data_IF_649565659059
#
_entry.id   IF_649565659059
#
_cell.length_a   1.000
_cell.length_b   1.000
_cell.length_c   1.000
_cell.angle_alpha   90.00
_cell.angle_beta   90.00
_cell.angle_gamma   90.00
#
_symmetry.space_group_name_H-M   'P 1'
#
loop_
_entity.id
_entity.type
_entity.pdbx_description
1 polymer ?
#
# COMPACT_ATOMS: atom_id res chain seq x y z
N UNK A 1 -20.28 9.23 22.36
CA UNK A 1 -19.45 8.43 21.95
C UNK A 1 -19.14 7.75 20.91
N UNK A 2 -18.56 8.00 19.89
CA UNK A 2 -18.07 7.67 18.27
C UNK A 2 -16.95 7.79 18.26
N UNK A 3 -15.98 6.36 18.35
CA UNK A 3 -14.83 6.47 17.41
C UNK A 3 -15.60 5.52 16.41
N UNK A 4 -15.11 6.08 15.17
CA UNK A 4 -15.25 5.08 13.61
C UNK A 4 -13.95 5.20 13.13
N UNK A 5 -13.41 4.25 12.70
CA UNK A 5 -12.31 3.90 11.74
C UNK A 5 -12.78 2.90 11.20
N UNK A 6 -12.88 3.23 9.51
CA UNK A 6 -13.09 2.30 8.80
C UNK A 6 -13.44 2.13 7.42
N UNK A 7 -12.41 2.44 6.44
CA UNK A 7 -12.48 2.38 5.19
C UNK A 7 -13.21 2.12 4.30
N UNK A 8 -13.49 2.99 3.77
CA UNK A 8 -14.87 3.38 2.48
C UNK A 8 -15.95 2.37 2.41
N UNK A 9 -16.92 3.47 2.70
CA UNK A 9 -18.70 2.56 2.20
C UNK A 9 -19.38 3.65 2.88
N UNK A 10 -19.50 3.60 4.12
CA UNK A 10 -20.95 3.77 5.22
C UNK A 10 -20.73 5.54 5.90
N UNK A 11 -19.82 6.09 5.70
CA UNK A 11 -20.12 7.53 6.02
C UNK A 11 -20.95 8.55 5.48
N UNK A 12 -21.63 8.31 4.43
CA UNK A 12 -22.37 9.74 4.20
C UNK A 12 -22.23 10.78 4.10
N UNK A 13 -22.96 11.47 4.76
CA UNK A 13 -22.88 13.22 4.88
C UNK A 13 -21.62 13.66 6.11
N UNK A 14 -20.97 11.92 6.82
CA UNK A 14 -19.51 12.78 7.65
C UNK A 14 -18.71 13.04 7.52
N UNK A 15 -18.32 12.53 6.23
CA UNK A 15 -17.19 13.06 5.27
C UNK A 15 -17.14 14.18 4.75
N UNK A 16 -16.39 15.31 5.26
CA UNK A 16 -15.77 16.41 4.82
C UNK A 16 -14.54 16.44 4.26
N UNK A 17 -14.80 16.57 2.16
CA UNK A 17 -13.12 16.44 1.96
C UNK A 17 -12.59 17.87 1.78
N UNK A 18 -11.77 18.02 1.57
CA UNK A 18 -10.86 19.31 1.13
C UNK A 18 -10.42 20.04 2.20
N UNK A 19 -10.71 19.25 3.44
CA UNK A 19 -10.24 20.04 5.25
C UNK A 19 -8.86 19.11 5.08
N UNK A 20 -7.57 19.28 4.83
CA UNK A 20 -6.46 19.03 5.48
C UNK A 20 -5.40 19.62 6.56
N UNK A 21 -5.58 18.47 7.20
CA UNK A 21 -5.11 18.91 8.85
C UNK A 21 -3.62 19.28 8.83
N UNK A 22 -3.72 20.15 9.59
CA UNK A 22 -2.41 21.11 9.74
C UNK A 22 -1.72 20.83 11.25
N UNK A 23 -2.41 21.26 12.45
CA UNK A 23 -2.14 21.62 13.57
C UNK A 23 -3.34 21.44 14.78
N UNK A 24 -3.19 20.94 16.09
CA UNK A 24 -4.10 20.72 16.74
C UNK A 24 -3.81 21.90 17.72
N UNK A 25 -4.78 22.29 18.77
CA UNK A 25 -4.36 22.96 20.85
C UNK A 25 -5.46 22.48 21.35
N UNK A 26 -4.95 22.02 22.31
CA UNK A 26 -5.73 21.86 24.13
C UNK A 26 -6.52 23.06 24.45
N UNK A 27 -7.95 23.01 24.63
CA UNK A 27 -8.47 24.29 24.43
C UNK A 27 -9.17 24.37 26.46
N UNK A 28 -9.26 25.22 26.91
CA UNK A 28 -9.04 25.27 28.48
C UNK A 28 -10.47 24.50 28.91
N UNK A 29 -11.72 23.52 27.98
CA UNK A 29 -12.54 22.78 28.37
C UNK A 29 -12.25 21.40 28.20
N UNK A 30 -10.99 20.97 27.74
CA UNK A 30 -10.23 19.93 27.49
C UNK A 30 -10.10 19.51 26.23
N UNK A 31 -11.41 19.83 25.51
CA UNK A 31 -11.32 19.47 24.27
C UNK A 31 -10.32 20.14 23.46
N UNK A 32 -10.17 19.41 21.81
CA UNK A 32 -9.01 20.03 20.65
C UNK A 32 -9.94 20.35 20.17
N UNK A 33 -8.88 22.00 19.54
CA UNK A 33 -9.52 22.85 18.22
C UNK A 33 -8.53 22.23 17.26
N UNK A 34 -9.25 21.69 16.34
CA UNK A 34 -8.40 21.31 15.22
C UNK A 34 -8.00 22.22 13.51
N UNK A 35 -7.17 22.59 13.15
CA UNK A 35 -6.58 23.28 12.21
C UNK A 35 -6.92 22.73 10.72
N UNK A 36 -7.24 23.50 9.69
CA UNK A 36 -7.05 23.07 8.59
C UNK A 36 -6.13 24.09 7.79
N UNK A 37 -6.00 23.42 6.73
CA UNK A 37 -5.05 24.34 5.59
C UNK A 37 -5.99 25.34 4.86
N UNK A 38 -7.49 25.42 5.01
CA UNK A 38 -8.09 26.48 4.34
C UNK A 38 -8.43 27.51 5.46
N UNK A 39 -7.78 27.75 6.91
CA UNK A 39 -8.38 28.62 7.74
C UNK A 39 -9.43 27.85 8.32
N UNK A 40 -9.87 27.07 8.39
CA UNK A 40 -11.12 26.71 9.23
C UNK A 40 -10.65 25.52 10.38
N UNK A 41 -11.45 25.39 11.67
CA UNK A 41 -11.15 24.47 12.19
C UNK A 41 -12.83 24.05 12.82
N UNK A 42 -12.24 22.50 13.92
CA UNK A 42 -13.36 22.11 14.54
C UNK A 42 -12.82 22.09 15.70
N UNK A 43 -13.70 21.90 16.90
CA UNK A 43 -13.74 21.15 17.88
C UNK A 43 -13.85 20.26 18.38
N UNK A 44 -13.25 18.61 18.86
CA UNK A 44 -13.76 17.68 18.86
C UNK A 44 -13.18 17.55 20.57
N UNK A 45 -13.26 16.47 21.21
CA UNK A 45 -13.54 15.92 22.03
C UNK A 45 -12.05 14.46 21.98
N UNK A 46 -12.07 14.07 21.09
CA UNK A 46 -10.96 13.34 20.60
C UNK A 46 -10.27 13.13 19.28
N UNK A 47 -9.28 13.31 19.06
CA UNK A 47 -8.80 12.97 17.48
C UNK A 47 -7.95 12.25 17.28
N UNK A 48 -8.16 11.28 16.08
CA UNK A 48 -7.65 10.18 15.72
C UNK A 48 -7.09 10.42 14.38
N UNK A 49 -5.27 10.13 14.36
CA UNK A 49 -5.12 10.14 13.11
C UNK A 49 -4.87 9.12 12.16
N UNK A 50 -5.57 9.11 11.42
CA UNK A 50 -5.76 8.09 10.29
C UNK A 50 -5.15 8.39 9.05
N UNK A 51 -4.18 9.74 8.74
CA UNK A 51 -3.66 10.09 8.04
C UNK A 51 -2.19 9.56 7.36
N UNK A 52 -2.29 8.60 7.66
CA UNK A 52 -1.22 7.57 6.69
C UNK A 52 0.09 7.59 7.51
N UNK A 53 1.51 7.29 6.76
CA UNK A 53 2.56 7.02 7.09
C UNK A 53 3.45 8.48 7.28
N UNK A 54 3.03 9.74 6.70
CA UNK A 54 3.32 11.05 6.78
C UNK A 54 2.74 11.64 7.57
N UNK A 55 1.81 10.73 8.97
CA UNK A 55 0.82 11.65 9.47
C UNK A 55 1.38 12.89 10.39
N UNK A 56 0.61 13.69 9.92
CA UNK A 56 0.84 15.28 10.72
C UNK A 56 0.60 15.35 12.58
N UNK A 57 -0.58 14.37 13.13
CA UNK A 57 -1.52 14.25 14.16
C UNK A 57 0.11 13.43 14.42
N UNK A 58 0.66 12.26 14.25
CA UNK A 58 1.59 11.55 14.93
C UNK A 58 2.56 12.79 15.35
N UNK A 59 3.06 13.17 14.18
CA UNK A 59 4.49 13.95 14.72
C UNK A 59 3.85 15.26 15.53
N UNK A 60 2.68 15.85 15.61
CA UNK A 60 2.45 16.51 16.99
C UNK A 60 2.18 15.61 17.98
N UNK A 61 1.65 14.54 17.83
CA UNK A 61 1.55 13.80 19.39
C UNK A 61 2.45 13.33 20.06
N UNK A 62 3.17 12.39 19.15
CA UNK A 62 4.56 12.28 19.53
C UNK A 62 5.86 12.15 18.28
N UNK A 63 6.63 13.41 18.52
CA UNK A 63 7.51 13.68 17.69
C UNK A 63 8.86 12.93 18.03
N UNK A 64 8.91 12.08 19.05
CA UNK A 64 10.26 11.66 19.38
C UNK A 64 9.95 10.13 18.18
N UNK A 65 8.42 9.51 17.69
CA UNK A 65 8.52 8.61 17.02
C UNK A 65 8.78 9.17 15.61
N UNK A 66 10.15 8.27 14.62
CA UNK A 66 10.41 8.36 13.58
C UNK A 66 10.20 7.41 12.90
N UNK A 67 9.78 8.10 11.08
CA UNK A 67 9.96 6.78 10.60
C UNK A 67 11.80 6.73 9.83
N UNK A 68 11.44 5.67 9.39
CA UNK A 68 12.98 5.06 9.03
C UNK A 68 12.76 4.55 7.53
N UNK A 69 13.94 4.62 6.70
CA UNK A 69 14.29 3.71 4.88
C UNK A 69 14.64 2.19 6.08
N UNK A 70 13.98 1.57 5.74
CA UNK A 70 14.04 -0.32 6.12
C UNK A 70 15.51 -0.63 4.92
N UNK A 71 15.42 0.19 3.97
CA UNK A 71 16.54 -0.43 3.05
C UNK A 71 16.33 -1.40 1.62
N UNK A 72 14.78 -1.61 1.75
CA UNK A 72 14.06 -2.36 0.80
C UNK A 72 13.04 -1.00 0.04
N UNK A 73 13.06 -1.94 -1.75
CA UNK A 73 12.00 -0.79 -2.61
C UNK A 73 11.74 -2.72 -3.16
N UNK A 74 10.30 -2.53 -3.50
CA UNK A 74 9.27 -2.86 -3.70
C UNK A 74 8.83 -2.29 -5.21
N UNK A 75 8.55 -3.52 -6.33
CA UNK A 75 7.50 -3.70 -7.21
C UNK A 75 6.37 -4.47 -7.03
N UNK A 76 5.19 -3.60 -6.95
CA UNK A 76 4.30 -3.98 -7.14
C UNK A 76 3.12 -4.52 -8.32
N UNK A 77 3.07 -5.55 -8.57
CA UNK A 77 2.41 -5.87 -9.90
C UNK A 77 1.07 -6.62 -9.99
N UNK A 78 0.32 -6.27 -10.66
CA UNK A 78 -1.10 -7.42 -10.71
C UNK A 78 -0.81 -8.09 -12.58
N UNK A 79 -0.95 -8.98 -12.68
CA UNK A 79 -1.16 -9.66 -13.85
C UNK A 79 -2.51 -10.26 -13.68
N UNK A 80 -3.70 -9.81 -14.30
CA UNK A 80 -5.06 -10.31 -14.58
C UNK A 80 -4.74 -11.70 -15.01
N UNK A 81 -5.53 -12.74 -14.51
CA UNK A 81 -5.93 -14.60 -15.13
C UNK A 81 -6.78 -14.20 -15.33
N UNK A 82 -7.18 -15.45 -16.66
CA UNK A 82 -7.78 -15.88 -17.43
C UNK A 82 -7.38 -17.61 -17.57
N UNK A 83 -8.35 -17.99 -17.49
CA UNK A 83 -7.90 -19.71 -18.04
C UNK A 83 -6.48 -19.42 -18.71
N UNK A 84 -6.90 -18.83 -19.65
CA UNK A 84 -5.02 -19.05 -20.73
C UNK A 84 -3.81 -18.04 -20.31
N UNK A 85 -4.03 -17.56 -19.59
CA UNK A 85 -2.67 -16.64 -18.66
C UNK A 85 -2.58 -17.52 -17.75
N UNK A 86 -3.80 -18.59 -16.58
CA UNK A 86 -3.48 -19.53 -15.66
C UNK A 86 -2.52 -20.35 -16.18
N UNK A 87 -2.48 -21.08 -17.89
CA UNK A 87 -1.76 -22.06 -18.28
C UNK A 87 -0.64 -21.73 -18.52
N UNK A 88 -0.62 -20.42 -18.96
CA UNK A 88 0.93 -20.04 -19.53
C UNK A 88 2.02 -19.99 -17.96
N UNK A 89 1.19 -19.19 -16.91
CA UNK A 89 2.17 -19.15 -16.01
C UNK A 89 1.81 -19.90 -14.66
N UNK A 90 1.43 -21.32 -15.00
CA UNK A 90 1.81 -22.64 -13.83
C UNK A 90 2.89 -22.93 -13.87
N UNK A 91 3.73 -22.48 -13.86
CA UNK A 91 4.74 -22.62 -13.98
C UNK A 91 4.96 -21.99 -11.96
N UNK A 92 4.53 -21.01 -12.33
CA UNK A 92 4.77 -19.43 -11.04
C UNK A 92 3.79 -19.63 -9.93
N UNK A 93 2.35 -19.89 -10.46
CA UNK A 93 1.02 -20.13 -10.14
C UNK A 93 1.35 -21.50 -8.85
N UNK A 94 1.52 -22.74 -9.71
CA UNK A 94 1.49 -24.07 -8.89
C UNK A 94 0.13 -24.28 -8.43
N UNK A 95 -0.02 -24.90 -7.42
CA UNK A 95 -0.98 -24.83 -6.52
C UNK A 95 -1.82 -23.68 -6.14
N UNK A 96 -1.36 -22.85 -6.49
CA UNK A 96 -1.97 -21.28 -6.14
C UNK A 96 -1.65 -20.82 -4.73
N UNK A 97 -0.37 -21.50 -4.11
CA UNK A 97 -0.28 -21.11 -2.50
C UNK A 97 0.76 -19.95 -2.69
N UNK A 98 0.62 -19.28 -1.64
CA UNK A 98 1.94 -17.96 -1.60
C UNK A 98 2.86 -18.59 -1.96
N UNK A 99 3.86 -18.22 -2.74
CA UNK A 99 5.41 -18.19 -3.45
C UNK A 99 6.43 -17.30 -3.06
N UNK A 100 7.29 -17.55 -2.41
CA UNK A 100 9.01 -16.61 -2.61
C UNK A 100 9.40 -17.10 -2.85
N UNK A 101 10.48 -16.81 -3.85
CA UNK A 101 11.31 -16.45 -4.38
C UNK A 101 12.80 -15.78 -4.20
N UNK A 102 13.73 -16.28 -3.29
CA UNK A 102 14.68 -15.86 -2.74
C UNK A 102 15.80 -16.31 -3.20
N UNK A 103 16.94 -14.97 -3.47
CA UNK A 103 18.53 -15.18 -4.16
C UNK A 103 19.46 -14.62 -3.18
N UNK A 104 19.60 -15.11 -2.16
CA UNK A 104 20.60 -14.59 -0.86
C UNK A 104 21.54 -14.40 -1.06
N UNK A 105 22.29 -14.87 -2.34
CA UNK A 105 23.78 -15.13 -3.04
C UNK A 105 24.35 -13.98 -3.53
N UNK A 106 23.52 -12.95 -3.70
CA UNK A 106 23.88 -11.90 -4.70
C UNK A 106 24.30 -10.90 -3.95
N UNK A 107 24.73 -9.91 -4.61
CA UNK A 107 25.05 -8.32 -3.83
C UNK A 107 24.46 -7.55 -3.80
N UNK A 108 23.61 -8.37 -4.57
CA UNK A 108 21.98 -7.30 -4.30
C UNK A 108 21.02 -7.98 -3.77
N UNK A 109 20.62 -8.93 -2.66
CA UNK A 109 19.97 -9.59 -2.19
C UNK A 109 18.06 -9.40 -2.76
N UNK A 110 17.54 -10.36 -3.58
CA UNK A 110 15.58 -9.99 -3.72
C UNK A 110 15.15 -11.07 -3.30
N UNK A 111 13.46 -10.64 -2.95
CA UNK A 111 12.43 -11.62 -3.27
C UNK A 111 11.60 -11.44 -4.75
N UNK A 112 11.13 -12.51 -4.38
CA UNK A 112 10.20 -12.37 -5.60
C UNK A 112 9.02 -12.88 -5.07
N UNK A 113 7.67 -12.42 -4.39
CA UNK A 113 6.58 -12.65 -3.57
C UNK A 113 5.45 -13.24 -4.90
N UNK A 114 5.04 -14.32 -5.20
CA UNK A 114 3.82 -14.39 -6.04
C UNK A 114 3.18 -15.37 -5.48
N UNK A 115 1.40 -14.29 -5.28
CA UNK A 115 0.42 -15.09 -4.59
C UNK A 115 -0.78 -15.01 -5.48
N UNK A 116 -1.64 -16.22 -5.99
CA UNK A 116 -2.46 -16.04 -6.78
C UNK A 116 -3.74 -15.35 -5.78
N UNK A 117 -4.54 -14.52 -6.14
CA UNK A 117 -5.44 -14.06 -5.55
C UNK A 117 -6.69 -14.10 -6.25
N UNK A 118 -7.28 -15.76 -5.65
CA UNK A 118 -8.23 -16.11 -6.49
C UNK A 118 -9.86 -15.90 -5.68
N UNK A 119 -10.96 -15.17 -6.43
CA UNK A 119 -11.89 -14.87 -5.67
C UNK A 119 -12.84 -15.97 -6.05
N UNK A 120 -13.07 -16.70 -5.07
CA UNK A 120 -13.70 -18.21 -5.16
C UNK A 120 -14.39 -18.51 -3.66
N UNK A 121 -15.80 -18.33 -3.72
CA UNK A 121 -16.71 -17.98 -4.56
C UNK A 121 -16.87 -16.55 -4.64
N UNK A 122 -17.06 -15.95 -5.94
CA UNK A 122 -16.75 -14.83 -6.39
C UNK A 122 -16.83 -13.64 -5.25
N UNK A 123 -16.65 -12.71 -4.63
CA UNK A 123 -16.72 -11.74 -3.60
C UNK A 123 -17.74 -10.63 -3.73
N UNK A 124 -18.19 -10.98 -4.67
CA UNK A 124 -19.80 -10.19 -5.13
C UNK A 124 -20.66 -10.71 -4.51
N UNK A 125 -20.71 -12.04 -4.21
CA UNK A 125 -21.54 -12.88 -3.72
C UNK A 125 -22.06 -13.37 -2.60
N UNK A 126 -20.65 -12.35 -1.54
CA UNK A 126 -20.72 -12.94 -0.20
C UNK A 126 -21.62 -11.29 0.56
N UNK A 127 -22.26 -10.44 -0.50
CA UNK A 127 -23.17 -9.12 0.44
C UNK A 127 -24.04 -10.06 1.50
N UNK A 128 -24.65 -11.05 1.39
CA UNK A 128 -25.47 -11.15 2.00
C UNK A 128 -25.22 -11.92 3.31
N UNK A 129 -24.01 -12.57 3.61
CA UNK A 129 -23.62 -13.14 4.90
C UNK A 129 -22.81 -11.78 5.46
N UNK A 130 -22.63 -10.78 5.25
CA UNK A 130 -21.81 -9.97 6.37
C UNK A 130 -22.22 -8.12 6.48
N UNK A 131 -22.87 -7.85 5.25
CA UNK A 131 -23.96 -6.61 5.68
C UNK A 131 -24.85 -6.53 4.42
N UNK A 132 -26.06 -6.18 5.05
CA UNK A 132 -26.62 -5.87 3.88
C UNK A 132 -26.97 -4.69 2.74
N UNK A 133 -26.06 -4.02 3.37
CA UNK A 133 -25.77 -2.57 2.47
C UNK A 133 -25.25 -2.54 1.64
N UNK A 134 -23.54 -3.42 1.76
CA UNK A 134 -22.51 -3.04 1.16
C UNK A 134 -22.44 -4.31 -0.13
N UNK A 135 -22.44 -3.41 -1.11
CA UNK A 135 -22.35 -3.71 -2.51
C UNK A 135 -20.40 -3.85 -2.92
N UNK A 136 -20.28 -4.95 -3.14
CA UNK A 136 -18.76 -5.25 -3.76
C UNK A 136 -19.27 -5.85 -5.04
N UNK A 137 -17.86 -4.51 -5.93
CA UNK A 137 -17.77 -4.98 -7.14
C UNK A 137 -17.41 -6.07 -7.81
N UNK A 138 -17.48 -6.85 -9.32
CA UNK A 138 -17.38 -8.01 -9.08
C UNK A 138 -15.43 -7.44 -9.22
N UNK A 139 -14.54 -8.98 -8.38
CA UNK A 139 -12.94 -8.68 -8.76
C UNK A 139 -12.80 -9.92 -9.74
N UNK A 140 -11.90 -9.40 -10.89
CA UNK A 140 -11.43 -10.37 -11.53
C UNK A 140 -9.49 -11.27 -10.95
N UNK A 141 -10.01 -11.97 -10.68
CA UNK A 141 -8.62 -12.66 -10.54
C UNK A 141 -7.45 -12.59 -10.80
N UNK A 142 -6.12 -12.50 -10.16
CA UNK A 142 -5.33 -11.99 -10.57
C UNK A 142 -3.47 -12.62 -9.84
N UNK A 143 -2.83 -13.05 -10.71
CA UNK A 143 -1.23 -12.95 -9.91
C UNK A 143 -0.64 -11.70 -9.40
N UNK A 144 -0.79 -11.71 -8.42
CA UNK A 144 0.05 -10.59 -7.27
C UNK A 144 1.40 -11.15 -7.25
N UNK A 145 2.34 -9.62 -7.60
CA UNK A 145 3.60 -10.02 -7.95
C UNK A 145 4.77 -9.13 -7.19
N UNK A 146 5.29 -9.46 -5.92
CA UNK A 146 6.15 -8.55 -5.37
C UNK A 146 7.22 -8.64 -5.60
N UNK A 147 8.02 -7.84 -6.25
CA UNK A 147 9.14 -8.05 -6.78
C UNK A 147 10.38 -6.51 -5.22
N UNK A 148 10.56 -7.29 -4.27
CA UNK A 148 11.61 -6.56 -3.73
C UNK A 148 13.04 -7.11 -3.49
N UNK A 149 13.65 -5.46 -3.23
CA UNK A 149 15.04 -5.57 -3.33
C UNK A 149 15.66 -4.40 -2.49
N UNK A 150 17.42 -4.27 -2.56
CA UNK A 150 17.72 -2.96 -2.16
C UNK A 150 17.83 -2.62 -3.40
N UNK A 151 18.39 -1.04 -3.05
CA UNK A 151 18.23 0.07 -3.66
C UNK A 151 19.10 -0.22 -4.97
N UNK A 152 19.97 -0.44 -4.66
CA UNK A 152 21.32 -0.63 -5.61
C UNK A 152 20.98 -1.57 -6.42
N UNK A 153 20.53 -2.96 -6.31
CA UNK A 153 19.33 -3.33 -7.73
C UNK A 153 19.09 -2.59 -9.12
N UNK A 154 18.43 -1.33 -8.45
CA UNK A 154 17.49 -0.59 -9.47
C UNK A 154 18.95 0.03 -10.59
N UNK A 155 20.05 0.22 -9.51
CA UNK A 155 21.18 1.12 -10.72
C UNK A 155 20.72 2.83 -10.97
N UNK A 156 19.86 3.06 -10.13
CA UNK A 156 19.24 4.48 -10.31
C UNK A 156 18.83 5.18 -8.75
N UNK A 157 18.73 6.52 -8.55
CA UNK A 157 18.18 7.36 -7.32
C UNK A 157 16.57 6.87 -7.48
N UNK A 158 16.22 6.88 -6.01
CA UNK A 158 15.09 7.01 -5.69
C UNK A 158 14.22 7.65 -6.59
N UNK A 159 13.95 9.18 -6.87
CA UNK A 159 13.69 9.85 -7.49
C UNK A 159 13.22 9.35 -8.53
N UNK A 160 14.22 8.59 -9.28
CA UNK A 160 13.77 8.33 -10.66
C UNK A 160 12.71 6.93 -11.08
N UNK A 161 13.23 6.41 -9.77
CA UNK A 161 13.00 4.82 -9.68
C UNK A 161 11.29 5.21 -9.66
N UNK A 162 11.13 5.99 -8.73
CA UNK A 162 9.61 6.90 -8.37
C UNK A 162 8.62 6.97 -9.90
N UNK A 163 9.39 7.64 -10.21
CA UNK A 163 8.58 8.47 -11.72
C UNK A 163 8.72 7.35 -12.57
N UNK A 164 9.16 6.13 -12.65
CA UNK A 164 9.39 5.26 -13.68
C UNK A 164 7.71 5.01 -13.97
N UNK A 165 7.36 4.73 -15.30
CA UNK A 165 6.19 4.12 -15.98
C UNK A 165 6.46 2.75 -16.18
N UNK A 166 4.98 2.21 -16.37
CA UNK A 166 5.22 0.65 -16.43
C UNK A 166 6.19 0.18 -17.44
N UNK A 167 6.06 0.87 -18.43
CA UNK A 167 7.14 -0.07 -19.65
C UNK A 167 8.54 0.33 -19.14
N UNK A 168 9.00 1.25 -18.34
CA UNK A 168 10.57 1.04 -18.19
C UNK A 168 10.76 -0.02 -16.59
N UNK A 169 9.70 0.06 -15.84
CA UNK A 169 9.83 -1.33 -14.95
C UNK A 169 10.06 -2.45 -15.61
N UNK A 170 9.45 -2.67 -16.64
CA UNK A 170 9.32 -3.94 -17.59
C UNK A 170 11.35 -4.02 -17.79
N UNK A 171 11.23 -3.10 -17.95
CA UNK A 171 13.15 -2.67 -18.59
C UNK A 171 14.14 -2.89 -18.11
N UNK A 172 13.94 -2.50 -16.65
CA UNK A 172 14.76 -2.38 -15.73
C UNK A 172 15.07 -4.16 -15.12
N UNK A 173 13.87 -4.82 -14.86
CA UNK A 173 13.43 -6.30 -14.45
C UNK A 173 14.70 -7.16 -15.42
N UNK A 174 14.42 -6.65 -16.32
CA UNK A 174 15.28 -7.34 -17.70
C UNK A 174 17.08 -7.04 -17.37
N UNK A 175 17.31 -6.00 -16.81
CA UNK A 175 18.65 -5.72 -16.99
C UNK A 175 19.41 -6.85 -15.84
N UNK A 176 20.23 -7.24 -16.06
CA UNK A 176 20.99 -8.51 -15.06
C UNK A 176 21.72 -7.53 -14.36
N UNK A 177 22.28 -7.96 -12.86
CA UNK A 177 23.32 -6.35 -11.84
C UNK A 177 24.42 -6.62 -12.64
N UNK A 178 24.38 -5.29 -12.59
CA UNK A 178 26.10 -4.46 -12.56
C UNK A 178 26.71 -5.31 -11.24
N UNK A 179 27.02 -6.47 -10.65
CA UNK A 179 27.91 -7.03 -9.73
C UNK A 179 29.31 -6.55 -10.25
N UNK A 180 29.27 -5.51 -9.94
CA UNK A 180 31.19 -5.35 -10.16
C UNK A 180 31.82 -6.38 -9.80
N UNK A 181 32.73 -6.70 -10.54
CA UNK A 181 33.61 -7.88 -9.73
C UNK A 181 34.46 -6.85 -9.47
N UNK A 182 34.72 -7.05 -8.04
CA UNK A 182 35.53 -6.50 -6.93
C UNK A 182 36.75 -7.66 -6.91
N UNK A 183 38.14 -7.79 -7.03
CA UNK A 183 39.09 -8.41 -7.14
C UNK A 183 39.20 -8.39 -5.18
#
# INVERSE_FOLDING_TARGET
>A
MSVKLHVHGELGDKISFGYRFTHYERLENGRLRVWFDNGEHMDADVLVGDDGGGSKVRHQYKPEVKTFDTGGRALYTKVFLDDERRKELNMLIGDGSMRCLINPEVDAPFSLLLEDIAFKPNIEQFPESMSLNVKISPQQDYLYAVFACSPEWFGIPDEQLFQLKVLNCCLLLKRKPNIGTHK
#
